data_IF_223912488863
#
_entry.id   IF_223912488863
#
_cell.length_a   1.000
_cell.length_b   1.000
_cell.length_c   1.000
_cell.angle_alpha   90.00
_cell.angle_beta   90.00
_cell.angle_gamma   90.00
#
_symmetry.space_group_name_H-M   'P 1'
#
loop_
_entity.id
_entity.type
_entity.pdbx_description
1 polymer ?
#
# COMPACT_ATOMS: atom_id res chain seq x y z
N UNK A 1 10.86 -5.73 -11.67
CA UNK A 1 10.80 -5.58 -9.95
C UNK A 1 8.56 -5.66 -9.66
N UNK A 2 8.10 -4.72 -9.86
CA UNK A 2 6.67 -5.04 -9.89
C UNK A 2 6.24 -6.73 -10.35
N UNK A 3 6.98 -7.37 -11.59
CA UNK A 3 6.00 -8.29 -11.52
C UNK A 3 6.48 -9.30 -10.35
N UNK A 4 7.79 -9.37 -9.79
CA UNK A 4 8.56 -9.83 -8.87
C UNK A 4 7.28 -10.13 -8.18
N UNK A 5 7.06 -9.28 -7.19
CA UNK A 5 6.23 -8.93 -6.28
C UNK A 5 5.10 -9.67 -6.64
N UNK A 6 4.65 -9.80 -7.92
CA UNK A 6 3.16 -9.97 -7.93
C UNK A 6 3.47 -11.53 -7.59
N UNK A 7 3.89 -12.12 -8.13
CA UNK A 7 4.73 -13.54 -8.22
C UNK A 7 4.79 -14.21 -7.12
N UNK A 8 5.78 -13.82 -6.17
CA UNK A 8 6.21 -14.08 -4.92
C UNK A 8 6.30 -13.36 -4.13
N UNK A 9 5.43 -12.66 -3.97
CA UNK A 9 5.03 -11.56 -2.27
C UNK A 9 3.82 -12.05 -1.78
N UNK A 10 3.88 -12.22 -0.68
CA UNK A 10 2.58 -12.12 0.36
C UNK A 10 1.83 -11.32 0.05
N UNK A 11 0.14 -11.69 -0.21
CA UNK A 11 -0.91 -10.51 -0.14
C UNK A 11 -1.75 -11.21 1.18
N UNK A 12 -2.46 -9.79 1.40
CA UNK A 12 -3.49 -10.29 2.45
C UNK A 12 -4.79 -8.95 1.95
N UNK A 13 -6.09 -8.83 2.36
CA UNK A 13 -7.03 -8.05 1.59
C UNK A 13 -7.82 -7.75 2.74
N UNK A 14 -7.73 -6.13 2.98
CA UNK A 14 -8.37 -5.52 3.98
C UNK A 14 -9.46 -4.58 3.52
N UNK A 15 -10.61 -5.12 3.42
CA UNK A 15 -11.28 -4.11 1.70
C UNK A 15 -11.64 -2.83 2.21
N UNK A 16 -11.55 -1.84 1.26
CA UNK A 16 -11.66 -2.31 0.24
C UNK A 16 -10.07 -2.35 -0.94
N UNK A 17 -9.00 -2.95 -0.14
CA UNK A 17 -7.89 -2.81 -0.77
C UNK A 17 -7.13 -4.40 -0.30
N UNK A 18 -6.73 -4.46 -1.61
CA UNK A 18 -5.60 -5.88 -1.35
C UNK A 18 -4.17 -5.56 -1.44
N UNK A 19 -3.36 -6.08 -0.75
CA UNK A 19 -1.88 -5.42 -0.14
C UNK A 19 -1.10 -6.53 -0.58
N UNK A 20 -0.40 -6.37 -1.71
CA UNK A 20 0.84 -7.23 -1.69
C UNK A 20 2.08 -6.94 -1.40
N UNK A 21 2.99 -7.24 -0.02
CA UNK A 21 4.31 -7.04 0.05
C UNK A 21 5.06 -8.36 -0.16
N UNK A 22 6.78 -7.44 -0.12
CA UNK A 22 8.26 -8.44 0.15
C UNK A 22 8.93 -7.79 0.40
N UNK A 23 9.77 -8.36 1.12
CA UNK A 23 10.99 -8.00 1.60
C UNK A 23 11.75 -7.67 0.04
N UNK A 24 12.31 -6.42 0.44
CA UNK A 24 13.31 -6.00 -1.60
C UNK A 24 14.22 -5.14 -0.63
N UNK A 25 15.59 -5.64 -1.36
CA UNK A 25 16.62 -3.94 -1.51
C UNK A 25 15.95 -3.17 -2.27
N UNK A 26 16.07 -1.50 -1.88
CA UNK A 26 15.97 -0.70 -2.48
C UNK A 26 16.80 0.43 -2.38
N UNK A 27 17.16 0.26 -3.49
CA UNK A 27 18.22 1.69 -3.72
C UNK A 27 19.01 2.71 -2.67
N UNK A 28 17.55 3.36 -1.90
CA UNK A 28 17.76 3.99 -0.85
C UNK A 28 17.79 3.75 0.69
N UNK A 29 18.52 3.74 1.47
CA UNK A 29 18.19 3.36 2.89
C UNK A 29 17.37 4.27 3.42
N UNK A 30 17.23 5.79 2.69
CA UNK A 30 16.29 6.69 3.48
C UNK A 30 14.87 6.37 3.58
N UNK A 31 14.46 5.96 2.48
CA UNK A 31 12.95 4.94 2.31
C UNK A 31 13.07 3.96 2.21
N UNK A 32 12.59 3.31 3.21
CA UNK A 32 12.44 1.69 4.20
C UNK A 32 11.78 0.89 3.55
N UNK A 33 10.86 1.38 2.38
CA UNK A 33 9.16 1.17 1.89
C UNK A 33 9.17 1.75 0.60
N UNK A 34 9.39 0.81 -0.47
CA UNK A 34 8.29 1.42 -1.94
C UNK A 34 7.91 0.90 -1.84
N UNK A 35 6.21 1.98 -2.42
CA UNK A 35 4.67 1.98 -1.69
C UNK A 35 4.55 2.38 -3.55
N UNK A 36 3.80 1.19 -4.31
CA UNK A 36 2.85 1.04 -5.24
C UNK A 36 0.81 1.19 -5.35
N UNK A 37 0.42 1.68 -6.26
CA UNK A 37 -0.77 2.14 -5.90
C UNK A 37 -1.54 1.97 -7.38
N UNK A 38 -2.28 0.63 -7.47
CA UNK A 38 -3.22 0.47 -8.99
C UNK A 38 -4.86 0.46 -8.50
N UNK A 39 -5.52 0.86 -9.80
CA UNK A 39 -7.05 0.81 -9.07
C UNK A 39 -7.42 0.41 -10.96
N UNK A 40 -8.51 -1.09 -10.69
CA UNK A 40 -8.65 -0.96 -12.07
C UNK A 40 -9.46 -0.15 -12.97
N UNK A 41 -8.68 -0.41 -14.19
CA UNK A 41 -9.62 0.35 -15.11
C UNK A 41 -10.64 0.07 -16.08
N UNK A 42 -11.09 -1.69 -15.57
CA UNK A 42 -12.31 -1.73 -16.02
C UNK A 42 -13.61 -1.49 -14.90
N UNK A 43 -13.03 -1.32 -13.97
CA UNK A 43 -14.21 -0.59 -12.44
C UNK A 43 -15.06 1.05 -12.56
N UNK A 44 -13.58 1.47 -13.34
CA UNK A 44 -13.52 3.17 -13.07
C UNK A 44 -12.90 3.11 -14.62
N UNK A 45 -13.73 3.51 -15.39
CA UNK A 45 -12.99 3.77 -16.79
C UNK A 45 -12.86 5.26 -17.04
N UNK A 46 -13.28 6.40 -16.17
CA UNK A 46 -13.13 7.74 -16.19
C UNK A 46 -11.50 7.92 -15.17
N UNK A 47 -10.54 8.58 -15.84
CA UNK A 47 -9.04 8.46 -15.48
C UNK A 47 -8.93 9.37 -14.20
N UNK A 48 -10.00 10.39 -14.11
CA UNK A 48 -10.70 11.42 -12.85
C UNK A 48 -10.87 10.68 -11.64
N UNK A 49 -11.34 9.78 -11.76
CA UNK A 49 -11.86 8.77 -10.30
C UNK A 49 -10.84 7.79 -9.95
N UNK A 50 -10.42 7.39 -11.12
CA UNK A 50 -9.08 6.60 -10.42
C UNK A 50 -8.05 7.49 -9.78
N UNK A 51 -7.70 8.52 -10.34
CA UNK A 51 -6.04 9.18 -9.50
C UNK A 51 -7.35 9.59 -8.34
N UNK A 52 -7.99 9.87 -8.19
CA UNK A 52 -8.95 10.33 -6.97
C UNK A 52 -9.20 9.25 -5.95
N UNK A 53 -9.06 8.23 -6.17
CA UNK A 53 -9.05 6.64 -5.65
C UNK A 53 -7.49 6.61 -5.05
N UNK A 54 -6.34 6.73 -5.91
CA UNK A 54 -5.26 6.79 -5.63
C UNK A 54 -4.57 7.72 -5.45
N UNK A 55 -5.06 8.68 -5.12
CA UNK A 55 -4.69 9.71 -4.40
C UNK A 55 -4.50 9.96 -2.55
N UNK A 56 -6.37 9.56 -2.86
CA UNK A 56 -7.02 8.86 -1.25
C UNK A 56 -5.60 8.51 -0.50
N UNK A 57 -5.36 6.92 -1.52
CA UNK A 57 -4.60 6.08 -0.54
C UNK A 57 -3.65 6.40 -0.29
N UNK A 58 -2.98 7.40 -1.76
CA UNK A 58 -1.36 8.13 -1.26
C UNK A 58 -1.62 8.71 0.11
N UNK A 59 -2.45 9.55 0.13
CA UNK A 59 -2.50 10.56 1.48
C UNK A 59 -2.65 9.61 2.92
N UNK A 60 -3.67 8.74 2.85
CA UNK A 60 -3.69 8.32 4.11
C UNK A 60 -2.43 7.23 4.50
N UNK A 61 -1.55 6.39 3.04
CA UNK A 61 -0.47 5.67 3.51
C UNK A 61 0.60 6.91 3.77
N UNK A 62 1.19 8.41 2.93
CA UNK A 62 1.50 9.12 3.56
C UNK A 62 1.63 10.07 5.06
N UNK A 63 0.38 9.77 5.72
CA UNK A 63 -0.12 10.56 6.90
C UNK A 63 -0.06 9.60 7.73
N UNK A 64 0.17 8.23 7.69
CA UNK A 64 0.51 6.77 8.81
C UNK A 64 1.50 6.14 8.73
N UNK A 65 2.37 6.42 7.62
CA UNK A 65 3.57 5.49 7.33
C UNK A 65 4.73 5.62 8.34
N UNK A 66 5.00 6.46 9.48
CA UNK A 66 5.87 6.70 9.84
C UNK A 66 6.18 5.39 11.17
N UNK A 67 4.93 4.23 11.82
CA UNK A 67 5.19 4.04 12.56
C UNK A 67 5.78 2.43 11.73
N UNK A 68 5.41 2.23 10.65
CA UNK A 68 5.96 1.19 9.59
C UNK A 68 7.25 1.26 9.10
N UNK A 69 7.79 2.58 9.41
CA UNK A 69 8.99 3.04 9.00
C UNK A 69 10.10 3.05 9.99
N UNK A 70 9.63 3.10 11.34
CA UNK A 70 10.71 2.90 12.32
C UNK A 70 10.75 1.46 12.64
N UNK A 71 9.97 0.56 12.18
CA UNK A 71 9.80 -0.53 12.71
C UNK A 71 10.65 -1.33 11.61
N UNK A 72 10.95 -0.78 10.96
CA UNK A 72 11.32 -1.21 9.05
C UNK A 72 13.09 -0.98 9.62
N UNK A 73 13.52 0.37 10.01
CA UNK A 73 14.85 0.77 10.11
C UNK A 73 15.06 0.08 11.77
N UNK A 74 14.71 0.00 12.58
CA UNK A 74 15.03 -0.64 13.68
C UNK A 74 15.39 -2.17 13.47
N UNK A 75 15.04 -2.79 12.25
CA UNK A 75 15.54 -3.93 11.50
C UNK A 75 16.50 -4.35 10.25
N UNK A 76 16.67 -3.23 10.17
CA UNK A 76 17.51 -2.47 9.04
C UNK A 76 17.30 -3.49 7.61
N UNK A 77 15.65 -3.80 7.46
CA UNK A 77 15.02 -4.37 6.85
C UNK A 77 13.99 -3.17 5.74
N UNK A 78 14.01 -3.89 4.39
CA UNK A 78 13.38 -2.71 3.34
C UNK A 78 12.09 -3.43 2.75
N UNK A 79 11.24 -3.07 2.33
CA UNK A 79 9.92 -3.48 1.96
C UNK A 79 9.48 -2.99 0.89
N UNK A 80 9.22 -4.14 -0.30
CA UNK A 80 8.44 -3.48 -1.61
C UNK A 80 6.85 -3.65 -1.22
N UNK A 81 5.60 -3.17 -1.61
CA UNK A 81 4.42 -3.26 -1.18
C UNK A 81 3.46 -2.50 -2.51
N UNK A 82 2.45 -3.09 -2.01
CA UNK A 82 1.71 -2.66 -3.58
C UNK A 82 0.13 -2.42 -3.29
N UNK A 83 -0.68 -1.72 -3.29
CA UNK A 83 -2.12 -1.39 -2.99
C UNK A 83 -2.79 -1.36 -4.19
N UNK A 84 -3.88 -2.46 -4.02
CA UNK A 84 -4.98 -2.69 -5.31
C UNK A 84 -6.12 -2.26 -4.43
N UNK A 85 -6.82 -1.08 -5.38
CA UNK A 85 -8.10 -0.90 -4.86
C UNK A 85 -9.25 -1.95 -5.27
N UNK A 86 -9.51 -2.64 -5.22
CA UNK A 86 -10.89 -3.88 -5.59
C UNK A 86 -12.47 -3.07 -5.41
N UNK A 87 -13.20 -2.07 -4.77
CA UNK A 87 -14.34 -1.60 -4.37
C UNK A 87 -14.80 -1.03 -6.20
N UNK A 88 -16.22 -1.28 -6.26
CA UNK A 88 -16.19 -0.59 -7.59
C UNK A 88 -16.83 0.88 -7.06
N UNK A 89 -17.06 1.25 -5.54
CA UNK A 89 -17.11 2.72 -5.38
C UNK A 89 -16.24 3.12 -4.57
N UNK A 90 -15.76 4.92 -4.78
CA UNK A 90 -15.20 5.65 -4.29
C UNK A 90 -15.45 6.03 -2.89
N UNK A 91 -14.19 5.24 -1.72
CA UNK A 91 -14.57 5.35 -0.40
C UNK A 91 -14.46 7.14 -0.47
N UNK A 92 -14.31 7.25 0.76
CA UNK A 92 -14.17 8.04 1.63
C UNK A 92 -13.24 8.25 2.72
N UNK A 93 -12.24 9.85 2.67
CA UNK A 93 -11.43 9.82 3.37
C UNK A 93 -10.97 8.98 4.67
N UNK A 94 -12.24 9.54 5.87
CA UNK A 94 -11.96 8.76 7.15
C UNK A 94 -12.03 7.76 6.97
N UNK A 95 -12.82 6.61 6.66
CA UNK A 95 -13.32 5.05 6.00
C UNK A 95 -11.51 4.70 5.58
N UNK A 96 -10.77 5.38 4.39
CA UNK A 96 -9.61 4.77 3.93
C UNK A 96 -8.71 5.05 5.26
N UNK A 97 -8.66 6.23 5.87
CA UNK A 97 -7.86 6.42 7.21
C UNK A 97 -7.66 5.05 8.16
N UNK A 98 -8.91 4.66 8.50
CA UNK A 98 -9.26 3.79 8.95
C UNK A 98 -8.63 2.34 8.93
N UNK A 99 -8.94 2.11 7.73
CA UNK A 99 -8.69 0.72 6.52
C UNK A 99 -6.99 0.74 6.52
N UNK A 100 -6.31 2.07 6.17
CA UNK A 100 -4.82 1.85 6.49
C UNK A 100 -4.05 1.51 7.42
N UNK A 101 -4.48 2.49 8.54
CA UNK A 101 -4.16 2.01 10.29
C UNK A 101 -4.00 0.32 10.39
N UNK A 102 -5.27 -0.43 10.17
CA UNK A 102 -5.38 -1.58 10.12
C UNK A 102 -4.04 -2.15 9.00
N UNK A 103 -3.99 -1.96 8.01
CA UNK A 103 -3.38 -2.34 6.64
C UNK A 103 -1.70 -1.91 7.31
N UNK A 104 -1.37 -0.82 7.46
CA UNK A 104 0.36 -1.13 7.99
C UNK A 104 0.46 -1.45 9.71
N UNK A 105 -0.39 -2.00 10.49
CA UNK A 105 -0.61 -2.79 11.71
C UNK A 105 -0.11 -4.21 11.13
N UNK A 106 -0.54 -4.47 10.36
CA UNK A 106 -0.58 -5.86 9.85
C UNK A 106 0.76 -6.30 8.98
N UNK A 107 1.28 -4.74 8.11
CA UNK A 107 2.12 -5.25 7.86
C UNK A 107 3.51 -4.89 8.45
N UNK A 108 3.27 -4.25 9.58
CA UNK A 108 4.35 -4.06 10.82
C UNK A 108 4.76 -5.18 11.41
N UNK A 109 3.40 -6.28 11.65
CA UNK A 109 3.64 -7.20 12.29
C UNK A 109 4.21 -8.78 11.30
N UNK A 110 3.83 -8.14 9.92
CA UNK A 110 4.25 -9.39 9.00
C UNK A 110 5.85 -9.64 8.51
N UNK A 111 6.47 -8.68 9.15
CA UNK A 111 7.93 -8.29 9.21
C UNK A 111 8.60 -8.69 10.28
#
# INVERSE_FOLDING_TARGET
MIETLFRKGKAFSIFPYRVIYMPAKLTSDKYPVQAGFSVSSRKFPHAVDRNRIKRLGRECYRLQKQELYDALQGKSSQLAVFFIYTDKKIADLPTLRDKFSVILERLKKSI
#
